data_IF_122383532650
#
_entry.id   IF_122383532650
#
_cell.length_a   1.000
_cell.length_b   1.000
_cell.length_c   1.000
_cell.angle_alpha   90.00
_cell.angle_beta   90.00
_cell.angle_gamma   90.00
#
_symmetry.space_group_name_H-M   'P 1'
#
loop_
_entity.id
_entity.type
_entity.pdbx_description
1 polymer ?
#
# COMPACT_ATOMS: atom_id res chain seq x y z
N UNK A 1 -17.27 -0.93 -23.63
CA UNK A 1 -17.24 -1.72 -22.07
C UNK A 1 -16.20 -0.59 -21.49
N UNK A 2 -16.27 0.35 -20.97
CA UNK A 2 -15.07 0.93 -19.92
C UNK A 2 -16.04 0.50 -18.45
N UNK A 3 -15.18 -0.19 -17.78
CA UNK A 3 -14.99 -0.52 -16.45
C UNK A 3 -14.05 0.65 -15.49
N UNK A 4 -15.19 1.38 -15.14
CA UNK A 4 -15.07 2.57 -13.96
C UNK A 4 -14.46 1.88 -12.67
N UNK A 5 -13.52 1.57 -12.52
CA UNK A 5 -12.86 2.53 -10.69
C UNK A 5 -13.77 2.21 -9.86
N UNK A 6 -13.70 1.33 -8.87
CA UNK A 6 -14.03 1.07 -7.35
C UNK A 6 -12.57 1.43 -6.55
N UNK A 7 -12.91 2.57 -5.87
CA UNK A 7 -11.60 2.34 -4.80
C UNK A 7 -12.17 2.59 -3.51
N UNK A 8 -12.42 1.13 -3.20
CA UNK A 8 -12.20 1.25 -1.54
C UNK A 8 -11.50 -0.23 -0.87
N UNK A 9 -10.72 -0.95 -1.41
CA UNK A 9 -9.77 -2.14 -0.96
C UNK A 9 -8.54 -1.66 -1.07
N UNK A 10 -7.68 -1.58 -0.40
CA UNK A 10 -6.12 -1.84 0.33
C UNK A 10 -5.73 -2.84 -0.71
N UNK A 11 -6.16 -3.96 -1.03
CA UNK A 11 -5.46 -4.75 -1.76
C UNK A 11 -5.30 -4.74 -3.19
N UNK A 12 -6.68 -3.77 -4.08
CA UNK A 12 -6.34 -3.02 -5.14
C UNK A 12 -5.60 -1.98 -5.30
N UNK A 13 -5.33 -0.90 -4.25
CA UNK A 13 -4.68 0.11 -4.46
C UNK A 13 -2.94 -0.54 -3.84
N UNK A 14 -2.80 -1.38 -3.44
CA UNK A 14 -1.17 -1.75 -3.29
C UNK A 14 -0.99 -2.34 -4.82
N UNK A 15 -1.64 -3.19 -5.57
CA UNK A 15 -1.76 -3.93 -6.84
C UNK A 15 -0.75 -2.71 -7.74
N UNK A 16 -2.11 -1.39 -8.18
CA UNK A 16 -2.01 -0.62 -8.20
C UNK A 16 -0.89 0.49 -8.22
N UNK A 17 -0.51 0.76 -6.93
CA UNK A 17 0.92 1.40 -6.88
C UNK A 17 2.14 0.56 -7.30
N UNK A 18 1.99 -0.29 -6.89
CA UNK A 18 3.03 -1.87 -7.83
C UNK A 18 3.40 -1.59 -8.99
N UNK A 19 1.89 -1.08 -9.90
CA UNK A 19 1.98 -1.42 -11.23
C UNK A 19 2.70 -0.10 -11.68
N UNK A 20 2.12 0.95 -11.28
CA UNK A 20 2.72 2.19 -11.83
C UNK A 20 4.21 2.58 -11.66
N UNK A 21 4.53 2.15 -10.46
CA UNK A 21 6.24 1.87 -10.00
C UNK A 21 6.99 0.90 -10.83
N UNK A 22 6.24 0.13 -11.68
CA UNK A 22 6.56 -1.08 -12.09
C UNK A 22 7.55 -1.80 -11.21
N UNK A 23 7.47 -2.02 -9.29
CA UNK A 23 7.89 -2.82 -8.99
C UNK A 23 7.30 -4.08 -9.26
N UNK A 24 8.25 -5.61 -8.74
CA UNK A 24 7.81 -6.99 -7.75
C UNK A 24 7.24 -6.71 -6.75
N UNK A 25 6.33 -7.90 -6.59
CA UNK A 25 5.78 -7.54 -4.85
C UNK A 25 7.00 -7.75 -3.79
N UNK A 26 8.56 -8.41 -4.54
CA UNK A 26 9.32 -8.36 -3.51
C UNK A 26 9.99 -7.07 -3.45
N UNK A 27 10.33 -6.33 -4.69
CA UNK A 27 10.68 -4.68 -4.76
C UNK A 27 9.67 -4.38 -3.59
N UNK A 28 8.39 -4.46 -4.13
CA UNK A 28 7.40 -3.37 -2.68
C UNK A 28 7.88 -3.88 -1.57
N UNK A 29 7.91 -5.17 -1.19
CA UNK A 29 8.23 -5.63 0.46
C UNK A 29 9.48 -4.70 0.99
N UNK A 30 10.20 -5.05 0.03
CA UNK A 30 11.86 -4.04 0.41
C UNK A 30 11.81 -2.62 0.72
N UNK A 31 11.41 -2.37 -0.19
CA UNK A 31 10.91 -0.83 -0.23
C UNK A 31 9.93 -0.61 1.43
N UNK A 32 9.10 -1.18 1.72
CA UNK A 32 7.90 -1.12 2.91
C UNK A 32 8.70 -1.91 4.18
N UNK A 33 9.70 -2.54 3.70
CA UNK A 33 10.71 -3.11 4.66
C UNK A 33 9.75 -3.93 5.57
N UNK A 34 8.62 -4.66 5.17
CA UNK A 34 7.99 -6.13 5.10
C UNK A 34 8.49 -7.11 4.09
N UNK A 35 8.14 -8.40 4.91
CA UNK A 35 8.19 -9.51 3.67
C UNK A 35 7.27 -9.89 2.79
N UNK A 36 7.78 -10.54 1.36
CA UNK A 36 7.07 -10.87 0.57
C UNK A 36 5.39 -11.12 0.64
N UNK A 37 5.58 -12.30 1.89
CA UNK A 37 4.18 -12.95 2.15
C UNK A 37 3.23 -11.66 2.81
N UNK A 38 4.01 -10.92 3.30
CA UNK A 38 3.20 -9.88 3.90
C UNK A 38 2.45 -8.53 2.85
N UNK A 39 2.95 -8.45 1.39
CA UNK A 39 2.59 -8.06 0.17
C UNK A 39 1.60 -9.01 -0.57
N UNK A 40 1.73 -10.09 -0.51
CA UNK A 40 1.02 -10.95 -1.27
C UNK A 40 -0.11 -11.30 -0.86
N UNK A 41 -0.08 -11.52 1.06
CA UNK A 41 -1.65 -11.14 1.96
C UNK A 41 -2.22 -10.37 1.33
N UNK A 42 -1.97 -8.82 1.76
CA UNK A 42 -2.37 -7.80 0.91
C UNK A 42 -2.86 -7.26 -0.21
N UNK A 43 -2.16 -7.83 -1.53
CA UNK A 43 -2.76 -7.82 -3.23
C UNK A 43 -3.84 -8.85 -2.94
N UNK A 44 -4.02 -10.13 -1.80
CA UNK A 44 -4.90 -11.08 -2.14
C UNK A 44 -5.91 -11.05 -1.44
N UNK A 45 -6.06 -9.74 -0.84
CA UNK A 45 -6.81 -9.58 0.57
C UNK A 45 -7.35 -10.35 1.73
N UNK A 46 -6.14 -11.10 1.94
CA UNK A 46 -5.88 -12.26 2.59
C UNK A 46 -5.97 -11.85 4.21
N UNK A 47 -5.20 -10.74 4.34
CA UNK A 47 -5.05 -9.89 5.84
C UNK A 47 -5.20 -8.58 5.72
N UNK A 48 -5.94 -8.07 6.41
CA UNK A 48 -5.70 -6.17 6.60
C UNK A 48 -4.28 -5.74 7.39
N UNK A 49 -3.70 -4.91 6.79
CA UNK A 49 -2.24 -4.27 7.32
C UNK A 49 -2.72 -4.17 8.49
N UNK A 50 -1.36 -3.90 9.84
CA UNK A 50 -1.86 -2.90 10.50
C UNK A 50 -1.50 -1.74 10.34
N UNK A 51 -1.85 -1.06 11.43
CA UNK A 51 -2.22 0.27 11.39
C UNK A 51 -0.09 1.30 10.96
N UNK A 52 0.20 0.34 11.38
CA UNK A 52 2.04 0.79 11.23
C UNK A 52 2.45 0.59 9.73
N UNK A 53 1.97 -0.95 9.24
CA UNK A 53 2.07 -0.96 7.86
C UNK A 53 0.98 0.19 6.65
N UNK A 54 -0.04 -0.08 7.07
CA UNK A 54 -0.75 1.32 6.63
C UNK A 54 -0.01 2.74 6.14
N UNK A 55 0.51 2.91 7.63
CA UNK A 55 1.66 4.31 7.40
C UNK A 55 2.87 4.33 6.59
N UNK A 56 3.51 3.07 6.66
CA UNK A 56 4.64 3.36 5.96
C UNK A 56 4.08 2.96 4.34
N UNK A 57 3.30 2.38 3.87
CA UNK A 57 2.56 2.19 2.75
C UNK A 57 2.12 3.69 2.26
N UNK A 58 1.60 4.28 3.11
CA UNK A 58 1.28 5.75 2.49
C UNK A 58 2.25 6.75 2.74
N UNK A 59 2.93 6.51 3.74
CA UNK A 59 4.83 7.85 3.38
C UNK A 59 5.19 7.35 1.57
N UNK A 60 5.59 5.69 1.65
CA UNK A 60 5.92 5.36 0.45
C UNK A 60 5.14 5.93 -0.80
N UNK A 61 3.95 5.60 -0.68
CA UNK A 61 3.09 6.27 -1.80
C UNK A 61 3.14 7.86 -1.57
N UNK A 62 3.12 8.76 -0.52
CA UNK A 62 3.61 10.53 -0.46
C UNK A 62 4.94 10.60 -1.26
N UNK A 63 6.01 9.65 -0.97
CA UNK A 63 7.18 10.12 -1.20
C UNK A 63 7.49 9.66 -3.16
N UNK A 64 6.49 8.95 -3.46
CA UNK A 64 6.66 8.60 -4.40
C UNK A 64 6.03 9.51 -5.69
N UNK A 65 4.56 9.69 -5.11
CA UNK A 65 4.53 11.01 -5.79
C UNK A 65 4.84 12.54 -5.79
N UNK A 66 5.95 12.78 -4.78
CA UNK A 66 6.56 13.90 -4.38
C UNK A 66 7.62 13.91 -5.64
N UNK A 67 8.23 12.57 -5.88
CA UNK A 67 9.64 11.87 -6.98
C UNK A 67 8.69 12.54 -8.21
N UNK A 68 7.76 12.21 -8.86
CA UNK A 68 6.82 12.12 -9.98
C UNK A 68 6.70 10.97 -10.59
N UNK A 69 7.17 9.73 -9.57
CA UNK A 69 6.75 8.57 -10.11
C UNK A 69 5.23 7.68 -9.82
N UNK A 70 4.50 8.18 -9.30
CA UNK A 70 3.51 8.02 -9.04
C UNK A 70 1.88 9.05 -9.23
N UNK A 71 1.27 8.32 -9.81
CA UNK A 71 -0.08 9.14 -10.35
C UNK A 71 -1.26 9.03 -8.93
N UNK A 72 -1.05 9.31 -7.86
CA UNK A 72 -2.50 9.39 -7.49
C UNK A 72 -3.85 10.30 -8.24
N UNK A 73 -4.84 9.20 -8.37
CA UNK A 73 -6.35 9.84 -9.08
C UNK A 73 -7.09 9.69 -7.72
N UNK A 74 -8.71 10.27 -7.82
CA UNK A 74 -9.89 9.53 -6.80
C UNK A 74 -9.42 8.48 -6.25
N UNK A 75 -9.41 7.50 -7.70
CA UNK A 75 -9.41 5.81 -7.69
C UNK A 75 -8.91 5.19 -6.97
N UNK A 76 -7.26 5.88 -6.63
CA UNK A 76 -6.32 5.64 -6.51
C UNK A 76 -5.75 6.03 -5.54
N UNK A 77 -6.43 6.68 -4.09
CA UNK A 77 -6.25 7.02 -3.57
C UNK A 77 -5.14 6.38 -2.57
N UNK A 78 -3.94 7.03 -1.78
CA UNK A 78 -3.79 6.30 -0.83
C UNK A 78 -4.94 5.74 0.30
N UNK A 79 -4.30 4.88 0.92
CA UNK A 79 -5.09 4.61 2.30
C UNK A 79 -5.06 5.40 3.32
N UNK A 80 -5.62 6.32 3.60
CA UNK A 80 -5.76 7.25 4.89
C UNK A 80 -5.73 6.74 5.90
N UNK A 81 -5.03 6.38 7.05
CA UNK A 81 -5.33 6.15 8.33
C UNK A 81 -6.70 6.91 8.63
N UNK A 82 -7.72 6.76 8.46
CA UNK A 82 -9.23 7.33 9.59
C UNK A 82 -8.90 7.32 10.81
N UNK A 83 -8.58 7.98 11.99
CA UNK A 83 -8.42 7.57 13.15
C UNK A 83 -7.15 8.42 14.20
N UNK A 84 -6.99 8.70 14.80
CA UNK A 84 -6.02 9.49 16.11
C UNK A 84 -5.18 8.50 16.83
N UNK A 85 -4.22 9.29 17.58
CA UNK A 85 -3.19 8.45 18.27
C UNK A 85 -2.99 7.62 18.91
N UNK A 86 -2.20 6.36 18.61
CA UNK A 86 -1.58 5.56 20.07
C UNK A 86 0.06 4.93 18.98
N UNK A 87 0.83 4.66 20.31
CA UNK A 87 1.81 3.95 19.81
C UNK A 87 1.64 2.78 19.71
N UNK A 88 2.80 1.94 18.70
CA UNK A 88 3.22 0.67 18.85
C UNK A 88 2.35 -0.49 18.47
N UNK A 89 2.92 -1.24 17.38
CA UNK A 89 3.26 -2.35 17.27
C UNK A 89 3.92 -2.54 15.35
N UNK A 90 5.46 -3.47 16.45
CA UNK A 90 6.16 -4.00 15.15
C UNK A 90 5.44 -5.42 14.95
N UNK A 91 4.98 -5.68 13.98
CA UNK A 91 3.97 -7.17 13.90
C UNK A 91 4.58 -7.91 12.54
N UNK A 92 6.03 -7.90 11.96
CA UNK A 92 7.21 -8.88 10.88
C UNK A 92 8.34 -9.56 12.17
N UNK A 93 7.53 -10.39 12.59
CA UNK A 93 8.46 -11.29 13.37
C UNK A 93 8.71 -12.27 12.47
N UNK A 94 10.12 -12.71 12.24
CA UNK A 94 10.52 -13.66 11.59
C UNK A 94 10.77 -13.94 10.17
#
# INVERSE_FOLDING_TARGET
>A
MAMIRQPENFPATVKEVRRQLALSQEELAHALGVSFATVNRWENGKTIPSKLAQRQFEQFCKDNVKKGNLVLNEANKCPVVLGEDAPGANDDAR
#
